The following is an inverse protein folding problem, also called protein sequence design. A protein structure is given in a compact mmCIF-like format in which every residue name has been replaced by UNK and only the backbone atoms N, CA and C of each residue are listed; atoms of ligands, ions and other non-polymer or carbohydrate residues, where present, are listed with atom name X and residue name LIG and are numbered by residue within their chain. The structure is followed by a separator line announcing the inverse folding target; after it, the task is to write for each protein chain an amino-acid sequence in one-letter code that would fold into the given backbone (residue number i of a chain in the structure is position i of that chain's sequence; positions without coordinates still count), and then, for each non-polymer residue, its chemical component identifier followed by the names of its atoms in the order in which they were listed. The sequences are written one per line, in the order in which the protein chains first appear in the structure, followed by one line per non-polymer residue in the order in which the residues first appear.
data_IF_542846553471
#
_entry.id   IF_542846553471
#
_cell.length_a   1.000
_cell.length_b   1.000
_cell.length_c   1.000
_cell.angle_alpha   90.00
_cell.angle_beta   90.00
_cell.angle_gamma   90.00
#
_symmetry.space_group_name_H-M   'P 1'
#
loop_
_entity.id
_entity.type
_entity.pdbx_description
1 polymer ?
#
# COMPACT_ATOMS: atom_id res chain seq x y z
N UNK A 1 -8.63 10.62 8.64
CA UNK A 1 -8.32 9.23 8.67
C UNK A 1 -8.87 8.18 9.42
N UNK A 2 -9.43 7.40 9.38
CA UNK A 2 -10.27 6.53 10.19
C UNK A 2 -9.78 5.53 10.36
N UNK A 3 -8.33 5.34 10.86
CA UNK A 3 -7.26 4.13 10.75
C UNK A 3 -8.09 3.47 12.41
N UNK A 4 -8.53 4.06 13.50
CA UNK A 4 -9.10 2.95 14.80
C UNK A 4 -10.34 2.29 13.98
N UNK A 5 -11.21 2.77 12.82
CA UNK A 5 -12.11 2.05 12.31
C UNK A 5 -11.74 0.60 11.94
N UNK A 6 -10.76 0.76 11.17
CA UNK A 6 -10.10 -0.47 10.70
C UNK A 6 -9.28 -1.45 11.28
N UNK A 7 -8.73 -0.81 12.15
CA UNK A 7 -7.91 -1.67 13.50
C UNK A 7 -9.04 -2.21 14.09
N UNK A 8 -10.27 -1.92 14.44
CA UNK A 8 -11.61 -2.09 15.37
C UNK A 8 -12.46 -3.29 14.54
N UNK A 9 -12.41 -3.27 13.38
CA UNK A 9 -13.11 -4.34 12.64
C UNK A 9 -12.01 -4.96 12.16
N UNK A 10 -10.81 -5.46 12.51
CA UNK A 10 -9.71 -6.40 12.21
C UNK A 10 -9.44 -6.43 10.29
N UNK A 11 -9.62 -5.23 9.99
CA UNK A 11 -9.33 -5.11 8.53
C UNK A 11 -8.22 -6.00 7.76
N UNK A 12 -8.83 -6.85 6.85
CA UNK A 12 -7.19 -7.18 6.02
C UNK A 12 -6.76 -6.01 5.37
N UNK A 13 -5.70 -5.58 5.29
CA UNK A 13 -4.95 -4.58 4.62
C UNK A 13 -3.80 -5.04 3.72
N UNK A 14 -3.80 -4.20 2.71
CA UNK A 14 -2.59 -4.86 1.64
C UNK A 14 -2.15 -3.56 1.06
N UNK A 15 -1.00 -3.19 1.58
CA UNK A 15 -0.41 -1.93 0.80
C UNK A 15 0.89 -1.64 0.32
N UNK A 16 1.33 -1.69 -1.15
CA UNK A 16 2.26 -1.52 -1.73
C UNK A 16 2.58 -0.10 -1.76
N UNK A 17 4.06 0.72 -1.80
CA UNK A 17 4.39 1.98 -2.57
C UNK A 17 5.88 1.56 -2.15
N UNK A 18 6.52 2.10 -3.48
CA UNK A 18 7.81 2.03 -4.05
C UNK A 18 8.48 3.23 -3.40
N UNK A 19 9.70 3.31 -3.60
CA UNK A 19 10.70 3.93 -2.52
C UNK A 19 10.70 5.20 -3.17
N UNK A 20 10.61 5.09 -4.54
CA UNK A 20 10.53 6.54 -5.26
C UNK A 20 9.95 7.65 -5.44
N UNK A 21 9.86 8.65 -5.27
CA UNK A 21 9.63 9.78 -5.46
C UNK A 21 9.14 10.21 -6.47
N UNK A 22 9.93 9.84 -8.01
CA UNK A 22 9.12 10.11 -9.15
C UNK A 22 8.57 8.92 -9.82
N UNK A 23 8.07 9.49 -10.99
CA UNK A 23 7.12 8.82 -11.49
C UNK A 23 7.94 8.34 -13.07
N UNK A 24 7.57 7.02 -13.25
CA UNK A 24 7.93 6.72 -14.33
C UNK A 24 6.97 6.63 -15.65
N UNK A 25 5.64 6.36 -15.02
CA UNK A 25 3.97 6.72 -15.35
C UNK A 25 3.62 8.04 -15.11
N UNK A 26 3.95 9.57 -15.00
CA UNK A 26 3.23 10.33 -14.86
C UNK A 26 2.12 10.37 -14.77
N UNK A 27 1.55 10.28 -16.25
CA UNK A 27 0.21 10.23 -16.42
C UNK A 27 -0.80 9.33 -15.56
N UNK A 28 -0.28 7.91 -15.09
CA UNK A 28 -1.18 6.93 -14.24
C UNK A 28 -1.14 7.89 -12.69
N UNK A 29 -0.35 8.39 -12.49
CA UNK A 29 -0.13 9.18 -11.34
C UNK A 29 -0.72 10.28 -11.11
N UNK A 30 -0.78 11.19 -12.14
CA UNK A 30 -1.36 12.59 -12.32
C UNK A 30 0.10 13.79 -11.66
N UNK A 31 0.91 13.08 -11.64
CA UNK A 31 2.54 13.53 -11.37
C UNK A 31 2.64 14.18 -10.28
N UNK A 32 1.91 13.00 -9.54
CA UNK A 32 2.25 13.22 -7.90
C UNK A 32 2.77 11.74 -7.15
N UNK A 33 3.61 11.32 -7.70
CA UNK A 33 4.36 10.09 -6.85
C UNK A 33 5.09 10.30 -5.83
N UNK A 34 5.19 11.80 -5.00
CA UNK A 34 6.41 11.55 -4.14
C UNK A 34 4.74 12.05 -3.16
N UNK A 35 3.68 12.36 -3.12
CA UNK A 35 2.71 12.34 -2.67
C UNK A 35 1.67 11.09 -2.15
N UNK A 36 1.54 9.69 -3.17
CA UNK A 36 1.50 9.04 -3.09
C UNK A 36 2.31 7.87 -2.26
N UNK A 37 3.99 7.98 -2.31
CA UNK A 37 4.75 8.12 -1.38
C UNK A 37 4.93 8.09 -0.07
N UNK A 38 4.28 9.15 0.41
CA UNK A 38 4.76 9.49 1.74
C UNK A 38 2.75 9.77 2.11
N UNK A 39 2.01 9.48 1.89
CA UNK A 39 0.72 9.38 2.15
C UNK A 39 0.75 8.08 2.78
N UNK A 40 1.24 7.11 1.93
CA UNK A 40 1.18 5.48 2.28
C UNK A 40 2.11 5.48 3.42
N UNK A 41 3.28 5.72 3.65
CA UNK A 41 4.01 5.97 4.99
C UNK A 41 3.54 6.48 6.08
N UNK A 42 2.74 7.65 5.63
CA UNK A 42 2.27 8.57 6.52
C UNK A 42 1.11 7.05 7.16
N UNK A 43 -0.05 6.40 6.51
CA UNK A 43 -0.83 5.60 7.04
C UNK A 43 -0.55 4.62 7.76
N UNK A 44 0.68 3.85 7.36
CA UNK A 44 1.22 2.88 7.85
C UNK A 44 1.53 3.37 9.38
N UNK A 45 2.54 4.26 9.45
CA UNK A 45 3.02 4.67 10.94
C UNK A 45 1.77 4.96 11.61
N UNK A 46 0.69 5.43 11.20
CA UNK A 46 -0.45 5.96 11.80
C UNK A 46 -1.24 4.70 11.84
N UNK A 47 -0.98 3.67 11.21
CA UNK A 47 -2.27 2.48 11.05
C UNK A 47 -1.03 1.43 12.27
N UNK A 48 0.23 0.88 12.81
CA UNK A 48 1.06 0.73 13.49
C UNK A 48 0.72 1.13 14.76
N UNK A 49 0.67 2.66 14.95
CA UNK A 49 0.71 3.51 15.98
C UNK A 49 -1.05 2.82 17.13
N UNK A 50 -1.67 3.02 15.86
CA UNK A 50 -3.13 2.76 16.49
C UNK A 50 -3.19 1.15 16.81
N UNK A 51 -2.23 0.13 16.68
CA UNK A 51 -2.47 -1.02 17.57
C UNK A 51 -3.03 -1.49 16.19
N UNK A 52 -2.99 -1.39 14.95
CA UNK A 52 -3.01 -2.21 13.81
C UNK A 52 -2.30 -3.30 13.87
N UNK A 53 -2.70 -4.49 13.24
CA UNK A 53 -1.84 -5.76 13.44
C UNK A 53 -2.12 -6.97 12.15
N UNK A 54 -3.29 -6.52 11.63
CA UNK A 54 -3.64 -7.13 10.48
C UNK A 54 -3.52 -6.74 9.01
N UNK A 55 -2.25 -6.64 8.70
CA UNK A 55 -2.12 -5.78 7.27
C UNK A 55 -0.57 -5.94 7.21
N UNK A 56 -0.52 -6.31 5.21
CA UNK A 56 0.85 -6.90 5.06
C UNK A 56 1.01 -4.96 4.47
N UNK A 57 2.51 -4.77 4.53
CA UNK A 57 2.79 -3.52 4.20
C UNK A 57 4.34 -3.65 3.43
N UNK A 58 4.38 -3.47 1.85
CA UNK A 58 5.21 -2.95 1.23
C UNK A 58 5.77 -1.90 1.23
N UNK A 59 6.21 -0.76 1.98
CA UNK A 59 6.55 0.45 1.77
C UNK A 59 7.80 0.84 1.31
N UNK A 60 8.30 1.45 0.69
CA UNK A 60 9.66 1.89 0.46
C UNK A 60 10.46 0.15 -0.22
N UNK A 61 9.55 -0.72 -0.72
CA UNK A 61 10.53 -1.54 -1.46
C UNK A 61 11.09 -0.96 -3.27
N UNK A 62 12.28 -1.50 -3.35
CA UNK A 62 12.18 -1.29 -4.96
C UNK A 62 11.34 -0.98 -6.01
N UNK A 63 11.39 -1.02 -7.15
CA UNK A 63 9.92 -0.25 -8.17
C UNK A 63 9.84 1.06 -8.84
N UNK A 64 8.94 0.89 -9.43
CA UNK A 64 8.53 2.19 -9.85
C UNK A 64 6.84 2.20 -9.77
N UNK A 65 6.37 3.91 -9.58
CA UNK A 65 5.03 4.02 -10.24
C UNK A 65 4.24 3.44 -10.91
N UNK A 66 4.18 2.30 -12.19
CA UNK A 66 4.19 1.82 -13.10
C UNK A 66 3.54 0.25 -13.10
N UNK A 67 3.22 -0.08 -14.34
CA UNK A 67 2.17 -1.23 -14.40
C UNK A 67 3.78 -2.17 -14.43
N UNK A 68 4.46 -2.75 -14.82
CA UNK A 68 5.50 -3.35 -14.35
C UNK A 68 5.85 -3.84 -13.14
N UNK A 69 5.73 -2.77 -12.00
CA UNK A 69 5.62 -2.49 -10.63
C UNK A 69 4.46 -3.32 -9.58
N UNK A 70 3.21 -2.54 -10.44
CA UNK A 70 1.87 -3.35 -9.69
C UNK A 70 1.10 -4.86 -10.40
N UNK A 71 1.26 -4.97 -11.76
CA UNK A 71 1.15 -6.70 -12.19
C UNK A 71 1.88 -7.75 -11.45
N UNK A 72 3.48 -7.58 -11.07
CA UNK A 72 3.61 -8.51 -10.22
C UNK A 72 2.77 -8.49 -8.53
N UNK A 73 2.63 -7.27 -8.21
CA UNK A 73 1.87 -7.35 -6.72
C UNK A 73 0.97 -7.69 -6.72
N UNK A 74 -0.33 -7.58 -7.72
CA UNK A 74 -1.29 -8.25 -7.62
C UNK A 74 -1.33 -9.74 -7.43
N UNK A 75 -0.53 -10.84 -8.49
CA UNK A 75 0.04 -11.75 -8.46
C UNK A 75 0.34 -12.26 -6.96
N UNK A 76 1.09 -11.72 -6.36
CA UNK A 76 1.54 -11.52 -4.88
C UNK A 76 0.22 -11.39 -3.77
N UNK A 77 -0.21 -10.51 -3.87
CA UNK A 77 -1.58 -10.19 -3.20
C UNK A 77 -2.41 -11.34 -3.50
N UNK A 78 -2.82 -11.89 -4.26
CA UNK A 78 -3.98 -13.08 -5.00
C UNK A 78 -4.49 -14.17 -4.11
N UNK A 79 -3.10 -14.81 -3.59
CA UNK A 79 -3.36 -15.56 -2.24
C UNK A 79 -4.15 -15.94 -1.14
N UNK A 80 -3.62 -14.34 -0.97
CA UNK A 80 -4.17 -13.70 0.54
C UNK A 80 -5.37 -13.23 0.83
N UNK A 81 -5.82 -12.30 -0.68
CA UNK A 81 -7.21 -12.17 -1.18
C UNK A 81 -8.27 -13.22 -0.74
N UNK A 82 -7.75 -14.20 -1.82
CA UNK A 82 -8.62 -15.79 -1.38
C UNK A 82 -8.57 -16.27 0.04
N UNK A 83 -7.39 -16.11 0.54
CA UNK A 83 -7.75 -16.78 2.17
C UNK A 83 -8.64 -16.26 2.60
N UNK A 84 -8.49 -14.58 2.72
CA UNK A 84 -9.62 -13.52 3.32
C UNK A 84 -10.98 -13.23 2.80
N UNK A 85 -11.31 -13.56 2.00
CA UNK A 85 -12.65 -13.59 1.37
C UNK A 85 -13.58 -14.61 1.20
N UNK A 86 -13.04 -15.84 1.64
CA UNK A 86 -13.76 -17.05 1.82
C UNK A 86 -15.26 -17.17 1.98
#
# INVERSE_FOLDING_TARGET
MHVPLLVDNDTRLWVYSPSTLTCSDPAAMIGHCDQAQGSNRSFYNHYRSAGGRNGHFDIAQGGQHDWNSWAPQLAAMAPDMTATIR
#
